data_IF_724085225134
#
_entry.id   IF_724085225134
#
_cell.length_a   1.000
_cell.length_b   1.000
_cell.length_c   1.000
_cell.angle_alpha   90.00
_cell.angle_beta   90.00
_cell.angle_gamma   90.00
#
_symmetry.space_group_name_H-M   'P 1'
#
loop_
_entity.id
_entity.type
_entity.pdbx_description
1 polymer ?
#
# COMPACT_ATOMS: atom_id res chain seq x y z
N UNK A 1 -12.73 14.04 -11.82
CA UNK A 1 -12.71 12.87 -12.77
C UNK A 1 -14.16 12.44 -13.27
N UNK A 2 -15.10 12.70 -13.73
CA UNK A 2 -16.27 12.63 -14.25
C UNK A 2 -16.61 10.85 -14.34
N UNK A 3 -15.55 10.38 -14.85
CA UNK A 3 -15.71 9.39 -15.75
C UNK A 3 -15.27 7.95 -14.55
N UNK A 4 -14.30 8.66 -13.32
CA UNK A 4 -13.77 7.77 -11.93
C UNK A 4 -15.39 7.29 -10.99
N UNK A 5 -16.06 8.53 -11.24
CA UNK A 5 -17.67 7.95 -10.36
C UNK A 5 -18.60 7.32 -11.17
N UNK A 6 -18.26 7.24 -12.51
CA UNK A 6 -19.38 5.98 -13.47
C UNK A 6 -18.68 4.96 -12.51
N UNK A 7 -17.50 4.60 -12.51
CA UNK A 7 -16.33 3.32 -12.31
C UNK A 7 -16.88 3.03 -10.86
N UNK A 8 -16.81 3.62 -9.86
CA UNK A 8 -17.48 3.62 -8.32
C UNK A 8 -18.73 3.51 -8.49
N UNK A 9 -19.57 3.70 -9.02
CA UNK A 9 -21.10 3.49 -9.12
C UNK A 9 -20.80 2.05 -9.35
N UNK A 10 -20.43 1.42 -10.47
CA UNK A 10 -20.32 -0.16 -10.69
C UNK A 10 -19.61 -0.60 -9.69
N UNK A 11 -18.61 -0.61 -9.24
CA UNK A 11 -17.45 -1.26 -8.32
C UNK A 11 -16.41 -0.08 -7.73
N UNK A 12 -16.62 -0.65 -6.20
CA UNK A 12 -15.50 0.20 -5.45
C UNK A 12 -14.36 -1.07 -5.59
N UNK A 13 -14.39 -1.79 -6.41
CA UNK A 13 -13.06 -2.77 -6.18
C UNK A 13 -14.09 -4.63 -5.50
N UNK A 14 -12.78 -5.51 -6.13
CA UNK A 14 -13.45 -6.82 -5.43
C UNK A 14 -12.48 -7.25 -4.92
N UNK A 15 -12.82 -7.87 -3.67
CA UNK A 15 -12.22 -8.51 -2.34
C UNK A 15 -10.98 -9.89 -3.11
N UNK A 16 -11.47 -10.35 -4.29
CA UNK A 16 -10.52 -11.77 -5.07
C UNK A 16 -9.18 -10.73 -5.78
N UNK A 17 -9.73 -9.50 -6.37
CA UNK A 17 -8.43 -8.93 -6.24
C UNK A 17 -7.55 -8.44 -5.53
N UNK A 18 -6.27 -8.69 -5.68
CA UNK A 18 -5.45 -8.48 -4.84
C UNK A 18 -3.97 -7.14 -5.43
N UNK A 19 -3.72 -6.20 -4.24
CA UNK A 19 -2.43 -5.39 -5.33
C UNK A 19 -1.94 -5.25 -3.59
N UNK A 20 -1.06 -5.64 -4.53
CA UNK A 20 0.76 -5.22 -3.42
C UNK A 20 1.24 -4.22 -3.89
N UNK A 21 1.82 -3.47 -2.81
CA UNK A 21 2.40 -1.92 -2.13
C UNK A 21 3.93 -2.35 -2.13
N UNK A 22 4.90 -2.03 -2.60
CA UNK A 22 5.46 -2.30 -2.37
C UNK A 22 6.65 -1.02 -2.49
N UNK A 23 6.39 -0.15 -0.56
CA UNK A 23 6.95 1.35 -0.21
C UNK A 23 7.47 0.41 1.04
N UNK A 24 7.44 2.37 1.76
CA UNK A 24 7.94 2.18 3.25
C UNK A 24 6.58 1.60 4.24
N UNK A 25 6.58 1.56 5.14
CA UNK A 25 5.84 0.88 6.14
C UNK A 25 4.63 1.55 6.16
N UNK A 26 3.39 1.10 6.21
CA UNK A 26 2.26 2.03 6.08
C UNK A 26 1.31 2.00 7.41
N UNK A 27 1.12 2.78 8.09
CA UNK A 27 0.39 3.84 9.61
C UNK A 27 -1.12 2.65 8.97
N UNK A 28 -1.12 1.58 9.12
CA UNK A 28 -2.39 0.38 8.96
C UNK A 28 -3.66 1.06 10.36
N UNK A 29 -3.23 1.79 11.07
CA UNK A 29 -4.09 2.09 12.23
C UNK A 29 -4.96 3.86 11.61
N UNK A 30 -4.28 4.98 10.68
CA UNK A 30 -4.63 6.18 10.22
C UNK A 30 -6.48 5.64 9.96
N UNK A 31 -7.31 6.37 10.41
CA UNK A 31 -8.56 6.11 9.97
C UNK A 31 -9.72 6.03 8.37
N UNK A 32 -8.57 6.19 7.23
CA UNK A 32 -8.73 6.11 6.36
C UNK A 32 -8.94 4.82 5.61
N UNK A 33 -8.08 3.77 6.35
CA UNK A 33 -7.79 2.16 6.42
C UNK A 33 -9.03 1.48 7.18
N UNK A 34 -9.71 2.63 7.63
CA UNK A 34 -11.24 1.73 8.98
C UNK A 34 -12.45 0.76 7.93
N UNK A 35 -11.61 -0.36 8.23
CA UNK A 35 -12.68 -1.63 6.82
C UNK A 35 -12.04 -1.98 5.76
N UNK A 36 -10.77 -1.11 5.74
CA UNK A 36 -10.38 -1.90 4.31
C UNK A 36 -9.48 -3.14 4.95
N UNK A 37 -9.46 -3.92 3.32
CA UNK A 37 -8.47 -5.46 3.90
C UNK A 37 -7.09 -5.52 3.58
N UNK A 38 -6.07 -5.27 4.80
CA UNK A 38 -4.78 -4.96 4.77
C UNK A 38 -4.20 -6.02 5.65
N UNK A 39 -3.16 -6.52 4.33
CA UNK A 39 -2.64 -7.49 5.19
C UNK A 39 -0.52 -6.99 5.41
N UNK A 40 0.15 -7.37 6.19
CA UNK A 40 1.31 -6.52 5.55
C UNK A 40 2.42 -7.67 5.98
N UNK A 41 3.24 -7.88 4.98
CA UNK A 41 4.02 -9.43 4.74
C UNK A 41 5.40 -9.23 5.68
N UNK A 42 5.88 -9.65 6.14
CA UNK A 42 7.28 -9.56 6.72
C UNK A 42 8.47 -9.35 5.07
N UNK A 43 9.02 -8.41 5.67
CA UNK A 43 9.93 -8.08 4.70
C UNK A 43 11.88 -8.32 5.41
N UNK A 44 12.75 -7.68 4.62
CA UNK A 44 13.76 -6.82 5.44
C UNK A 44 13.94 -5.53 5.96
N UNK A 45 13.10 -5.08 5.85
CA UNK A 45 12.87 -3.70 6.17
C UNK A 45 11.59 -3.83 7.22
N UNK A 46 11.80 -3.28 8.73
CA UNK A 46 10.32 -3.23 9.26
C UNK A 46 9.79 -2.76 8.78
N UNK A 47 8.40 -3.49 9.17
CA UNK A 47 6.73 -2.76 8.96
C UNK A 47 6.32 -2.13 9.74
N UNK A 48 7.04 -1.38 10.81
CA UNK A 48 6.41 -0.62 11.68
C UNK A 48 6.31 0.56 11.36
N UNK A 49 5.08 1.55 10.98
CA UNK A 49 5.21 2.71 10.66
C UNK A 49 5.72 3.58 11.87
N UNK A 50 6.07 4.51 11.11
CA UNK A 50 6.82 5.77 12.08
C UNK A 50 6.55 7.24 11.37
N UNK A 51 6.73 8.63 11.95
CA UNK A 51 6.75 9.75 11.51
C UNK A 51 7.71 9.77 10.50
N UNK A 52 8.76 8.75 9.63
CA UNK A 52 9.75 9.27 8.65
C UNK A 52 9.19 9.49 7.54
N UNK A 53 10.17 9.83 6.49
CA UNK A 53 9.84 10.22 5.18
C UNK A 53 9.24 8.74 4.28
N UNK A 54 9.34 7.36 4.91
CA UNK A 54 9.59 6.63 4.13
C UNK A 54 8.28 6.01 4.66
N UNK A 55 7.58 6.12 5.96
CA UNK A 55 6.29 5.84 6.44
C UNK A 55 5.09 6.60 5.94
N UNK A 56 5.15 8.18 5.37
CA UNK A 56 4.77 8.84 5.26
C UNK A 56 4.62 8.48 3.57
N UNK A 57 4.80 8.20 2.98
CA UNK A 57 5.20 8.33 1.50
C UNK A 57 4.28 6.74 1.40
N UNK A 58 4.40 5.63 1.73
CA UNK A 58 4.25 4.45 2.12
C UNK A 58 2.44 4.60 2.61
N UNK A 59 2.13 5.54 3.69
CA UNK A 59 0.71 5.66 3.95
C UNK A 59 -0.01 6.34 3.08
N UNK A 60 0.74 7.65 2.63
CA UNK A 60 -0.06 8.17 1.21
C UNK A 60 -0.66 7.25 0.25
N UNK A 61 0.59 6.74 -0.49
CA UNK A 61 0.40 5.55 -1.54
C UNK A 61 -0.58 4.99 -1.29
N UNK A 62 -0.72 4.12 -0.42
CA UNK A 62 -1.34 2.96 -0.05
C UNK A 62 -2.91 3.89 0.41
N UNK A 63 -2.82 4.88 0.72
CA UNK A 63 -4.26 5.85 1.10
C UNK A 63 -4.77 6.19 -0.55
N UNK A 64 -4.18 6.37 -1.30
CA UNK A 64 -4.73 6.70 -3.01
C UNK A 64 -5.31 5.49 -3.24
N UNK A 65 -4.86 3.76 -2.83
CA UNK A 65 -5.45 3.09 -3.37
C UNK A 65 -6.75 2.46 -2.56
N UNK A 66 -6.26 2.50 -1.06
CA UNK A 66 -7.56 1.92 -0.65
C UNK A 66 -8.06 2.05 0.70
N UNK A 67 -7.91 4.30 0.62
CA UNK A 67 -8.98 4.66 1.58
C UNK A 67 -10.27 4.56 1.60
N UNK A 68 -11.01 4.21 2.34
CA UNK A 68 -12.53 3.64 2.78
C UNK A 68 -13.15 5.07 2.63
N UNK A 69 -14.56 5.20 1.92
CA UNK A 69 -15.53 5.75 1.59
C UNK A 69 -15.94 6.69 3.02
N UNK A 70 -15.82 7.65 2.66
CA UNK A 70 -16.38 8.18 4.22
C UNK A 70 -15.25 8.58 4.76
N UNK A 71 -14.47 8.70 4.76
CA UNK A 71 -12.87 8.99 5.56
C UNK A 71 -12.15 10.08 4.86
N UNK A 72 -10.97 10.65 5.67
CA UNK A 72 -10.33 12.03 4.73
C UNK A 72 -9.61 11.86 3.17
N UNK A 73 -9.41 9.93 2.94
CA UNK A 73 -9.18 9.72 1.81
C UNK A 73 -9.84 8.95 1.07
N UNK A 74 -10.86 9.58 -0.25
CA UNK A 74 -11.37 8.04 -0.95
C UNK A 74 -10.72 7.43 -2.05
N UNK A 75 -9.99 6.61 -1.76
CA UNK A 75 -8.96 5.47 -2.41
C UNK A 75 -9.70 4.87 -3.87
N UNK A 76 -9.09 4.72 -5.23
CA UNK A 76 -9.53 4.58 -6.26
C UNK A 76 -10.02 3.20 -6.01
N UNK A 77 -9.88 2.24 -5.69
CA UNK A 77 -9.94 0.90 -4.98
C UNK A 77 -10.18 0.23 -3.32
N UNK A 78 -11.19 0.76 -2.83
CA UNK A 78 -10.91 0.56 -1.26
C UNK A 78 -11.44 -0.98 -0.68
N UNK A 79 -12.60 -1.50 -2.23
CA UNK A 79 -12.82 -2.98 -1.99
C UNK A 79 -11.59 -4.06 -2.06
N UNK A 80 -11.09 -3.74 -2.86
CA UNK A 80 -9.99 -4.78 -2.83
C UNK A 80 -8.94 -4.81 -1.48
N UNK A 81 -8.33 -6.04 -2.19
CA UNK A 81 -7.28 -6.60 -0.81
C UNK A 81 -6.33 -6.20 -1.35
N UNK A 82 -5.68 -5.69 -0.13
CA UNK A 82 -4.10 -5.05 -0.18
C UNK A 82 -3.56 -5.87 0.81
N UNK A 83 -1.97 -6.18 -0.09
CA UNK A 83 -1.10 -6.89 0.40
C UNK A 83 0.41 -5.51 0.65
N UNK A 84 0.77 -5.41 2.19
CA UNK A 84 1.70 -3.95 2.29
C UNK A 84 3.00 -5.14 2.13
N UNK A 85 4.22 -4.64 1.57
CA UNK A 85 5.44 -4.80 1.24
C UNK A 85 6.50 -3.73 1.76
N UNK A 86 6.49 -3.56 3.19
CA UNK A 86 7.68 -2.59 2.91
C UNK A 86 9.42 -2.93 2.53
N UNK A 87 9.84 -1.89 1.91
CA UNK A 87 10.97 -2.21 1.02
C UNK A 87 11.88 -0.94 1.04
N UNK A 88 11.44 0.31 1.57
CA UNK A 88 11.99 1.44 1.62
C UNK A 88 11.90 1.75 3.63
N UNK A 89 13.24 2.35 3.89
CA UNK A 89 13.30 3.10 5.03
C UNK A 89 13.46 3.89 5.68
N UNK A 90 14.05 5.03 6.26
CA UNK A 90 14.36 6.58 6.51
C UNK A 90 15.54 6.20 6.57
N UNK A 91 16.70 6.95 5.51
CA UNK A 91 17.73 7.05 5.54
C UNK A 91 18.57 8.04 6.69
N UNK A 92 19.52 8.47 6.13
CA UNK A 92 20.60 9.66 6.93
C UNK A 92 19.59 11.18 7.01
N UNK A 93 19.30 11.71 7.53
CA UNK A 93 18.52 12.79 7.37
C UNK A 93 16.84 12.23 6.72
N UNK A 94 16.26 13.29 6.74
CA UNK A 94 15.48 13.74 5.85
C UNK A 94 14.88 12.83 4.57
N UNK A 95 16.10 11.53 4.09
CA UNK A 95 15.79 11.01 2.59
C UNK A 95 15.86 9.65 3.16
N UNK A 96 15.58 9.05 1.99
CA UNK A 96 15.07 6.97 1.88
C UNK A 96 16.29 6.63 1.65
N UNK A 97 16.11 5.51 2.51
CA UNK A 97 17.52 4.39 2.10
C UNK A 97 16.97 3.76 1.07
N UNK A 98 18.62 3.40 0.04
CA UNK A 98 18.12 2.78 -0.98
C UNK A 98 17.57 1.34 -0.83
N UNK A 99 17.19 1.23 -1.82
CA UNK A 99 16.47 -0.17 -2.01
C UNK A 99 17.02 -0.75 -3.21
N UNK A 100 17.96 -2.60 -2.74
CA UNK A 100 18.64 -2.83 -3.66
C UNK A 100 17.89 -3.53 -4.48
N UNK A 101 18.33 -3.89 -5.72
CA UNK A 101 17.52 -4.66 -6.89
C UNK A 101 17.00 -5.90 -6.37
N UNK A 102 17.80 -6.85 -5.42
CA UNK A 102 17.78 -7.59 -4.73
C UNK A 102 16.63 -7.86 -3.70
N UNK A 103 16.51 -7.03 -2.89
CA UNK A 103 15.33 -6.80 -2.23
C UNK A 103 14.07 -6.31 -2.90
N UNK A 104 14.35 -5.46 -3.90
CA UNK A 104 12.81 -5.42 -4.78
C UNK A 104 12.61 -7.08 -5.47
N UNK A 105 13.26 -7.68 -6.04
CA UNK A 105 12.94 -8.77 -6.76
C UNK A 105 12.16 -10.07 -5.95
N UNK A 106 13.02 -9.51 -4.77
CA UNK A 106 12.79 -10.84 -3.25
C UNK A 106 11.14 -10.22 -2.85
N UNK A 107 10.84 -9.11 -2.97
CA UNK A 107 9.85 -8.43 -2.59
C UNK A 107 8.55 -8.66 -3.95
N UNK A 108 9.16 -8.87 -4.72
CA UNK A 108 7.78 -9.03 -6.23
C UNK A 108 7.69 -10.63 -5.83
N UNK A 109 8.49 -10.95 -5.78
CA UNK A 109 8.74 -12.74 -5.60
C UNK A 109 7.59 -12.98 -4.22
N UNK A 110 7.75 -12.30 -3.47
CA UNK A 110 6.81 -12.46 -2.42
C UNK A 110 5.33 -12.25 -2.68
N UNK A 111 5.15 -11.08 -3.01
CA UNK A 111 4.22 -10.89 -3.57
C UNK A 111 3.23 -11.73 -4.56
N UNK A 112 3.60 -11.72 -5.80
CA UNK A 112 3.44 -12.81 -6.45
C UNK A 112 3.29 -14.09 -5.89
N UNK A 113 4.02 -14.57 -4.79
CA UNK A 113 3.28 -16.09 -4.16
C UNK A 113 2.22 -15.48 -3.40
N UNK A 114 2.28 -14.41 -2.84
CA UNK A 114 1.01 -14.64 -2.00
C UNK A 114 -0.27 -14.16 -2.71
N UNK A 115 -0.59 -13.72 -3.76
CA UNK A 115 -1.24 -14.09 -5.03
C UNK A 115 -1.83 -12.57 -5.27
N UNK A 116 -1.01 -11.57 -5.09
CA UNK A 116 -1.10 -10.10 -6.16
C UNK A 116 -1.88 -10.60 -7.66
N UNK A 117 -2.49 -9.77 -7.98
CA UNK A 117 -2.50 -9.46 -9.22
C UNK A 117 -2.20 -8.41 -9.62
N UNK A 118 -1.90 -7.50 -8.92
CA UNK A 118 -1.04 -6.13 -9.27
C UNK A 118 -0.12 -5.05 -8.58
N UNK A 119 0.81 -5.41 -8.88
CA UNK A 119 2.26 -4.38 -7.80
C UNK A 119 1.98 -2.85 -8.60
N UNK A 120 2.48 -2.12 -7.16
CA UNK A 120 2.59 -0.73 -6.97
C UNK A 120 3.83 -0.95 -6.71
N UNK A 121 4.86 -0.16 -7.46
CA UNK A 121 6.26 -0.38 -6.64
C UNK A 121 7.15 1.19 -6.99
#
# INVERSE_FOLDING_TARGET
>A
MPELQSLWDQSLGDSGICIAVLDGPVDRYHPCFDGANLTQMQTLVSGVANQGSASQHGTHVASVIFGQQGSSVLGIAPGCRGLLLPIFQDGKGDGLAPCSQIDLARAITQAVEAGANIINN
#
